data_IF_984216998326
#
_entry.id   IF_984216998326
#
_cell.length_a   1.000
_cell.length_b   1.000
_cell.length_c   1.000
_cell.angle_alpha   90.00
_cell.angle_beta   90.00
_cell.angle_gamma   90.00
#
_symmetry.space_group_name_H-M   'P 1'
#
loop_
_entity.id
_entity.type
_entity.pdbx_description
1 polymer ?
#
# COMPACT_ATOMS: atom_id res chain seq x y z
N UNK A 1 -22.50 13.32 -3.62
CA UNK A 1 -22.09 12.59 -2.67
C UNK A 1 -21.24 13.66 -1.72
N UNK A 2 -22.15 13.35 -0.23
CA UNK A 2 -21.75 14.48 1.23
C UNK A 2 -20.22 13.35 1.58
N UNK A 3 -19.46 13.76 2.02
CA UNK A 3 -18.00 13.16 2.29
C UNK A 3 -18.25 11.88 3.18
N UNK A 4 -19.48 12.50 4.39
CA UNK A 4 -19.97 11.19 5.11
C UNK A 4 -20.51 10.03 4.72
N UNK A 5 -20.86 10.34 3.04
CA UNK A 5 -21.47 9.01 2.86
C UNK A 5 -20.31 7.88 2.11
N UNK A 6 -19.01 8.65 1.81
CA UNK A 6 -17.52 7.85 1.95
C UNK A 6 -17.08 6.86 2.68
N UNK A 7 -17.12 5.61 2.52
CA UNK A 7 -16.14 4.91 3.53
C UNK A 7 -14.79 5.62 4.22
N UNK A 8 -14.03 4.80 4.99
CA UNK A 8 -12.85 5.44 5.12
C UNK A 8 -12.01 4.74 4.43
N UNK A 9 -11.76 3.66 3.96
CA UNK A 9 -11.49 2.94 2.81
C UNK A 9 -11.29 3.89 1.75
N UNK A 10 -12.69 3.96 1.17
CA UNK A 10 -12.73 4.75 -0.01
C UNK A 10 -12.38 6.08 -0.02
N UNK A 11 -12.19 6.83 1.23
CA UNK A 11 -11.67 8.24 1.26
C UNK A 11 -9.72 8.35 1.42
N UNK A 12 -9.39 7.13 1.84
CA UNK A 12 -7.98 6.64 1.67
C UNK A 12 -7.93 6.56 0.44
N UNK A 13 -8.20 6.43 -0.33
CA UNK A 13 -8.09 6.20 -2.27
C UNK A 13 -7.86 7.28 -2.47
N UNK A 14 -9.06 8.04 -2.22
CA UNK A 14 -8.72 9.50 -2.16
C UNK A 14 -7.47 9.87 -1.89
N UNK A 15 -7.27 9.74 -0.93
CA UNK A 15 -5.86 10.79 -0.39
C UNK A 15 -5.05 10.18 -0.99
N UNK A 16 -4.62 8.62 -1.54
CA UNK A 16 -3.37 8.36 -1.52
C UNK A 16 -3.37 8.57 -3.97
N UNK A 17 -4.67 8.57 -4.27
CA UNK A 17 -4.92 9.09 -5.41
C UNK A 17 -4.70 10.65 -5.87
N UNK A 18 -4.71 11.62 -4.86
CA UNK A 18 -4.50 13.15 -4.63
C UNK A 18 -3.13 13.19 -4.18
N UNK A 19 -2.42 12.14 -3.69
CA UNK A 19 -1.05 12.44 -3.80
C UNK A 19 -0.59 12.26 -5.03
N UNK A 20 -0.72 11.20 -5.45
CA UNK A 20 0.20 10.18 -6.72
C UNK A 20 -0.33 11.86 -7.85
N UNK A 21 -1.29 12.00 -8.10
CA UNK A 21 -1.66 13.10 -8.99
C UNK A 21 -1.14 14.50 -8.65
N UNK A 22 -0.70 14.75 -7.94
CA UNK A 22 0.13 16.29 -7.31
C UNK A 22 -0.62 17.24 -6.99
N UNK A 23 -2.09 16.36 -6.25
CA UNK A 23 -3.00 17.64 -5.69
C UNK A 23 -3.12 17.23 -4.00
N UNK A 24 -2.96 18.16 -3.33
CA UNK A 24 -2.68 18.57 -1.69
C UNK A 24 -4.06 17.92 -1.40
N UNK A 25 -4.68 17.15 -0.92
CA UNK A 25 -5.25 16.62 -0.16
C UNK A 25 -5.75 16.88 0.90
N UNK A 26 -5.16 17.90 1.25
CA UNK A 26 -5.45 19.08 2.66
C UNK A 26 -5.97 20.18 2.60
N UNK A 27 -5.82 20.44 0.83
CA UNK A 27 -6.93 21.89 0.62
C UNK A 27 -7.82 21.43 -0.81
N UNK A 28 -8.30 20.31 -0.84
CA UNK A 28 -9.10 19.96 -2.25
C UNK A 28 -10.30 20.68 -1.69
N UNK A 29 -10.96 21.66 -2.15
CA UNK A 29 -12.20 22.45 -2.57
C UNK A 29 -12.43 23.22 -1.02
N UNK A 30 -11.37 23.24 -0.57
CA UNK A 30 -11.40 24.32 1.02
C UNK A 30 -11.67 22.68 2.39
N UNK A 31 -11.67 21.31 1.40
CA UNK A 31 -11.74 20.30 2.86
C UNK A 31 -10.31 19.92 2.72
N UNK A 32 -10.03 19.22 3.97
CA UNK A 32 -8.86 18.39 4.40
C UNK A 32 -9.41 17.27 4.68
N UNK A 33 -9.19 16.50 3.68
CA UNK A 33 -9.51 15.14 3.60
C UNK A 33 -8.37 14.52 4.60
N UNK A 34 -7.48 14.57 4.78
CA UNK A 34 -6.78 13.45 5.77
C UNK A 34 -7.04 13.65 6.90
N UNK A 35 -7.44 15.00 7.72
CA UNK A 35 -7.87 15.54 8.67
C UNK A 35 -8.93 15.14 9.29
N UNK A 36 -10.49 14.89 7.97
CA UNK A 36 -11.06 14.07 7.98
C UNK A 36 -11.00 12.21 7.86
N UNK A 37 -9.72 11.97 7.48
CA UNK A 37 -9.97 10.42 7.47
C UNK A 37 -8.99 10.36 9.11
N UNK A 38 -8.35 11.35 9.61
CA UNK A 38 -7.75 11.13 10.72
C UNK A 38 -8.95 11.07 11.48
N UNK A 39 -9.49 11.51 12.06
CA UNK A 39 -11.02 11.85 12.96
C UNK A 39 -11.55 10.74 12.52
N UNK A 40 -11.95 10.30 11.50
CA UNK A 40 -12.46 9.22 11.85
C UNK A 40 -11.92 7.80 12.29
N UNK A 41 -10.25 7.60 12.21
CA UNK A 41 -9.55 6.59 12.96
C UNK A 41 -9.24 7.15 13.89
N UNK A 42 -9.61 8.10 14.68
CA UNK A 42 -9.51 8.37 16.20
C UNK A 42 -10.73 7.99 16.81
N UNK A 43 -12.09 8.00 16.04
CA UNK A 43 -13.31 7.70 16.59
C UNK A 43 -13.43 5.87 16.53
N UNK A 44 -12.49 5.06 15.76
CA UNK A 44 -13.02 3.64 15.89
C UNK A 44 -12.18 3.31 16.59
N UNK A 45 -12.57 1.83 16.85
CA UNK A 45 -11.71 1.06 17.61
C UNK A 45 -10.96 -0.12 16.95
N UNK A 46 -11.56 -0.39 15.75
CA UNK A 46 -10.84 -1.11 14.40
C UNK A 46 -10.61 -0.30 12.99
N UNK A 47 -9.43 -0.01 12.72
CA UNK A 47 -9.35 0.49 11.43
C UNK A 47 -8.42 -0.40 10.37
N UNK A 48 -8.89 -0.56 9.29
CA UNK A 48 -8.33 -1.30 8.10
C UNK A 48 -6.90 -0.73 7.83
N UNK A 49 -5.46 -1.36 7.76
CA UNK A 49 -4.48 -1.43 8.05
C UNK A 49 -4.10 -0.10 6.67
N UNK A 50 -5.18 -0.10 5.08
CA UNK A 50 -5.39 0.40 4.27
C UNK A 50 -5.63 1.95 4.96
N UNK A 51 -5.93 2.03 5.57
CA UNK A 51 -6.42 4.01 6.06
C UNK A 51 -5.48 4.40 6.73
N UNK A 52 -4.77 3.89 7.42
CA UNK A 52 -3.63 3.98 8.04
C UNK A 52 -2.15 4.45 7.36
N UNK A 53 -2.00 3.60 6.34
CA UNK A 53 -1.18 3.98 5.29
C UNK A 53 -1.75 5.37 4.54
N UNK A 54 -2.46 5.37 3.91
CA UNK A 54 -2.88 6.54 3.78
C UNK A 54 -2.97 7.54 4.35
N UNK A 55 -3.09 7.73 5.94
CA UNK A 55 -2.65 8.26 6.58
C UNK A 55 -1.09 9.22 6.48
N UNK A 56 -0.09 7.81 6.54
CA UNK A 56 1.44 7.99 6.81
C UNK A 56 1.96 8.31 5.57
N UNK A 57 1.27 7.66 4.12
CA UNK A 57 1.58 8.54 2.94
C UNK A 57 1.50 10.04 2.67
N UNK A 58 0.40 10.60 3.38
CA UNK A 58 0.09 11.92 3.69
C UNK A 58 1.14 12.66 4.97
N UNK A 59 1.66 12.36 5.27
CA UNK A 59 2.85 13.21 5.84
C UNK A 59 1.89 12.93 7.72
N UNK A 60 0.78 12.43 7.51
CA UNK A 60 0.00 12.23 8.89
C UNK A 60 0.78 11.66 10.01
N UNK A 61 0.94 11.80 11.37
CA UNK A 61 1.46 10.94 12.26
C UNK A 61 0.62 9.59 12.53
N UNK A 62 1.65 8.94 12.88
CA UNK A 62 1.16 7.47 12.75
C UNK A 62 1.43 7.60 14.32
N UNK A 63 0.80 6.99 15.43
CA UNK A 63 0.41 6.76 16.95
C UNK A 63 0.99 5.31 17.24
N UNK A 64 1.25 5.80 18.02
CA UNK A 64 1.38 4.09 19.15
C UNK A 64 0.21 2.94 19.02
N UNK A 65 -1.11 3.75 19.32
CA UNK A 65 -2.53 3.70 19.00
C UNK A 65 -2.96 2.43 18.35
N UNK A 66 -2.12 3.86 16.73
CA UNK A 66 -2.40 3.06 15.43
C UNK A 66 -1.34 1.89 15.05
N UNK A 67 -0.13 1.63 15.38
CA UNK A 67 0.37 0.91 15.83
C UNK A 67 0.12 -0.39 15.96
N UNK A 68 -0.36 -0.51 17.10
CA UNK A 68 -1.46 -1.63 18.00
C UNK A 68 -2.50 -1.86 16.95
N UNK A 69 -3.32 -0.92 17.19
CA UNK A 69 -4.07 -1.58 16.50
C UNK A 69 -4.18 -2.32 14.32
N UNK A 70 -2.99 -1.66 13.79
CA UNK A 70 -2.64 -2.82 13.39
C UNK A 70 -1.99 -3.96 13.30
N UNK A 71 -0.95 -4.17 14.36
CA UNK A 71 -0.73 -5.56 14.63
C UNK A 71 -1.93 -6.33 14.91
N UNK A 72 -2.91 -5.73 15.55
CA UNK A 72 -3.83 -6.53 16.21
C UNK A 72 -5.07 -6.94 14.63
N UNK A 73 -5.00 -6.13 14.25
CA UNK A 73 -5.83 -6.51 12.69
C UNK A 73 -4.37 -7.40 12.00
N UNK A 74 -3.76 -7.53 11.85
CA UNK A 74 -3.01 -8.64 11.24
C UNK A 74 -2.81 -9.86 11.81
N UNK A 75 -2.83 -10.06 13.36
CA UNK A 75 -2.83 -10.79 13.81
C UNK A 75 -4.56 -11.90 13.90
N UNK A 76 -5.63 -10.89 13.74
CA UNK A 76 -6.83 -11.29 13.82
C UNK A 76 -7.38 -11.68 12.40
N UNK A 77 -6.46 -11.26 11.48
CA UNK A 77 -6.63 -12.04 10.03
C UNK A 77 -6.22 -13.82 10.20
N UNK A 78 -6.82 -14.36 10.75
CA UNK A 78 -6.54 -16.00 10.95
C UNK A 78 -7.08 -16.57 9.72
N UNK A 79 -8.06 -16.01 8.72
CA UNK A 79 -8.50 -16.89 7.71
C UNK A 79 -7.58 -16.86 6.22
N UNK A 80 -7.52 -17.54 5.42
CA UNK A 80 -6.35 -17.90 4.36
C UNK A 80 -6.94 -16.46 3.82
N UNK A 81 -8.00 -15.76 3.26
CA UNK A 81 -9.04 -15.10 2.59
C UNK A 81 -8.37 -13.27 3.16
N UNK A 82 -7.78 -13.78 4.09
CA UNK A 82 -6.84 -12.19 4.90
C UNK A 82 -6.02 -11.91 4.79
N UNK A 83 -5.19 -12.44 3.83
CA UNK A 83 -3.16 -12.13 3.29
C UNK A 83 -3.46 -10.42 2.82
N UNK A 84 -4.17 -10.56 2.25
CA UNK A 84 -4.34 -8.91 1.95
C UNK A 84 -4.17 -7.74 2.95
N UNK A 85 -4.73 -8.34 3.97
CA UNK A 85 -5.35 -7.36 5.63
C UNK A 85 -3.59 -7.60 5.85
N UNK A 86 -3.04 -8.61 5.84
CA UNK A 86 -2.20 -9.04 6.07
C UNK A 86 -0.58 -8.01 5.60
N UNK A 87 -0.52 -8.13 4.79
CA UNK A 87 0.22 -7.26 3.44
C UNK A 87 0.26 -5.96 3.60
N UNK A 88 -1.29 -5.47 4.19
CA UNK A 88 -1.35 -3.84 4.10
C UNK A 88 -1.11 -3.60 5.45
N UNK A 89 -0.77 -4.27 6.70
CA UNK A 89 -0.73 -4.14 8.19
C UNK A 89 1.14 -3.69 8.16
N UNK A 90 1.65 -4.96 7.34
CA UNK A 90 3.26 -4.57 6.90
C UNK A 90 3.72 -3.22 6.14
N UNK A 91 3.05 -3.57 5.16
CA UNK A 91 3.03 -1.54 4.56
C UNK A 91 2.80 -0.65 5.27
N UNK A 92 1.92 -0.63 6.19
CA UNK A 92 1.51 0.29 6.94
C UNK A 92 2.63 0.56 8.44
N UNK A 93 2.82 -1.00 8.94
CA UNK A 93 4.35 -0.51 9.72
C UNK A 93 5.16 -0.04 8.87
N UNK A 94 5.87 -0.67 7.73
CA UNK A 94 6.83 -0.05 6.91
C UNK A 94 7.15 1.33 6.79
N UNK A 95 5.55 1.96 6.56
CA UNK A 95 5.97 3.52 5.98
C UNK A 95 5.92 4.27 7.45
N UNK A 96 5.32 3.43 8.82
CA UNK A 96 5.48 4.45 10.24
C UNK A 96 6.37 4.20 10.20
N UNK A 97 7.51 2.97 10.34
CA UNK A 97 8.97 3.02 10.81
C UNK A 97 9.88 3.97 10.27
N UNK A 98 9.31 4.74 9.04
CA UNK A 98 10.05 5.46 8.12
C UNK A 98 9.74 7.18 8.48
N UNK A 99 8.92 7.34 9.45
CA UNK A 99 8.46 8.55 10.31
C UNK A 99 9.27 9.07 11.05
N UNK A 100 9.97 10.47 11.28
CA UNK A 100 11.45 10.55 12.31
C UNK A 100 10.71 10.35 13.54
N UNK A 101 9.29 10.41 13.94
CA UNK A 101 8.89 9.78 15.29
C UNK A 101 9.44 8.20 15.73
N UNK A 102 9.71 8.59 16.74
CA UNK A 102 9.88 6.96 17.17
C UNK A 102 9.01 6.19 17.83
N UNK A 103 8.55 5.44 16.46
CA UNK A 103 7.21 4.35 17.32
C UNK A 103 8.24 3.24 17.05
N UNK A 104 7.59 2.91 18.27
CA UNK A 104 8.19 1.59 19.19
C UNK A 104 7.89 0.51 17.65
N UNK A 105 8.29 -0.59 18.20
CA UNK A 105 8.19 -2.50 17.35
C UNK A 105 9.05 -2.37 15.90
N UNK A 106 10.14 -1.46 15.41
CA UNK A 106 10.98 -2.25 14.37
C UNK A 106 11.38 -3.71 14.00
N UNK A 107 11.02 -4.49 15.85
CA UNK A 107 11.70 -5.76 15.67
C UNK A 107 10.15 -6.62 15.30
N UNK A 108 9.20 -6.14 14.63
CA UNK A 108 7.97 -6.79 14.60
C UNK A 108 7.68 -6.71 13.30
N UNK A 109 8.42 -5.76 12.28
CA UNK A 109 8.30 -5.86 10.60
C UNK A 109 8.84 -6.58 10.22
N UNK A 110 10.35 -7.74 10.74
CA UNK A 110 10.33 -8.61 10.11
C UNK A 110 9.78 -9.96 10.61
N UNK A 111 9.66 -10.31 11.71
CA UNK A 111 8.28 -11.02 12.16
C UNK A 111 6.93 -11.81 11.26
N UNK A 112 6.42 -10.61 10.83
CA UNK A 112 5.03 -10.22 10.34
C UNK A 112 5.60 -10.95 8.80
N UNK A 113 6.74 -10.24 8.18
CA UNK A 113 7.23 -10.28 7.15
C UNK A 113 7.56 -11.72 6.58
N UNK A 114 7.88 -12.51 8.11
CA UNK A 114 8.34 -14.14 7.53
C UNK A 114 7.13 -14.80 7.72
N UNK A 115 5.35 -14.74 8.09
CA UNK A 115 4.87 -15.06 7.78
C UNK A 115 4.23 -14.90 6.38
N UNK A 116 3.99 -13.81 6.10
CA UNK A 116 3.92 -13.45 4.51
C UNK A 116 4.41 -14.30 3.64
N UNK A 117 6.18 -14.78 3.71
CA UNK A 117 6.48 -15.83 3.09
C UNK A 117 6.00 -16.91 3.15
N UNK A 118 5.53 -17.12 4.41
CA UNK A 118 5.49 -18.73 4.18
C UNK A 118 4.05 -19.16 3.65
N UNK A 119 3.33 -17.87 3.19
CA UNK A 119 2.17 -18.38 2.65
C UNK A 119 2.39 -18.34 0.98
N UNK A 120 3.41 -18.33 0.19
CA UNK A 120 3.59 -18.83 -1.19
C UNK A 120 3.18 -20.03 -1.25
N UNK A 121 2.55 -20.12 -2.27
CA UNK A 121 1.99 -21.97 -2.92
C UNK A 121 3.05 -21.73 -3.42
N UNK A 122 3.05 -23.46 -3.75
CA UNK A 122 3.95 -23.95 -4.78
C UNK A 122 4.60 -23.52 -5.74
N UNK A 123 3.41 -23.00 -6.87
CA UNK A 123 3.10 -22.34 -8.17
C UNK A 123 3.60 -21.13 -8.08
N UNK A 124 4.11 -20.37 -7.26
CA UNK A 124 5.02 -18.83 -6.91
C UNK A 124 3.89 -17.82 -6.56
N UNK A 125 2.51 -18.39 -5.94
CA UNK A 125 1.24 -17.16 -6.26
C UNK A 125 1.11 -17.16 -4.84
N UNK A 126 0.80 -16.11 -4.26
CA UNK A 126 0.13 -15.99 -3.06
C UNK A 126 -1.45 -15.97 -2.84
N UNK A 127 -2.06 -17.10 -2.91
CA UNK A 127 -3.66 -16.67 -3.36
C UNK A 127 -4.25 -16.24 -4.53
N UNK A 128 -4.20 -14.75 -4.72
CA UNK A 128 -4.49 -14.52 -6.26
C UNK A 128 -3.88 -13.25 -6.40
N UNK A 129 -4.00 -12.93 -7.93
CA UNK A 129 -2.88 -12.03 -8.81
C UNK A 129 -2.65 -10.52 -7.68
N UNK A 130 -3.99 -10.45 -6.77
CA UNK A 130 -3.68 -9.20 -6.24
C UNK A 130 -2.91 -9.41 -5.02
N UNK A 131 -3.31 -10.67 -4.64
CA UNK A 131 -2.80 -10.66 -3.12
C UNK A 131 -1.37 -11.08 -3.36
N UNK A 132 -0.90 -11.43 -4.25
CA UNK A 132 0.70 -11.80 -4.81
C UNK A 132 1.07 -10.38 -4.71
N UNK A 133 0.71 -9.59 -5.60
CA UNK A 133 1.39 -8.35 -5.81
C UNK A 133 1.78 -7.56 -4.34
N UNK A 134 0.51 -7.84 -3.50
CA UNK A 134 0.42 -6.63 -2.56
C UNK A 134 1.69 -7.36 -1.56
N UNK A 135 1.55 -8.79 -1.40
CA UNK A 135 2.71 -9.59 -0.54
C UNK A 135 4.29 -9.25 -0.88
N UNK A 136 4.48 -9.16 -1.99
CA UNK A 136 5.73 -8.42 -2.92
C UNK A 136 6.19 -7.00 -2.45
N UNK A 137 4.93 -6.23 -2.67
CA UNK A 137 5.03 -5.25 -1.97
C UNK A 137 5.37 -4.87 -0.61
N UNK A 138 4.75 -5.27 0.04
CA UNK A 138 4.98 -5.48 1.38
C UNK A 138 6.40 -6.45 1.81
N UNK A 139 6.96 -6.98 1.12
CA UNK A 139 8.64 -7.61 1.87
C UNK A 139 9.05 -7.00 0.84
N UNK A 140 9.37 -6.59 -0.20
CA UNK A 140 9.93 -5.06 -0.70
C UNK A 140 10.14 -3.78 0.24
N UNK A 141 8.66 -3.29 1.01
CA UNK A 141 8.55 -2.26 1.88
C UNK A 141 9.55 -2.50 3.54
N UNK A 142 9.31 -3.95 3.38
CA UNK A 142 9.78 -3.85 4.88
C UNK A 142 11.11 -4.28 4.93
N UNK A 143 12.06 -4.28 3.73
CA UNK A 143 13.60 -4.43 3.55
C UNK A 143 14.05 -6.16 4.47
N UNK A 144 12.81 -6.75 4.22
CA UNK A 144 13.10 -8.26 5.13
C UNK A 144 14.31 -8.89 4.14
N UNK A 145 15.28 -9.30 4.85
CA UNK A 145 16.71 -10.28 3.94
C UNK A 145 16.11 -11.09 2.83
N UNK A 146 16.69 -11.13 2.06
CA UNK A 146 16.40 -12.16 0.96
C UNK A 146 16.59 -13.29 2.07
N UNK A 147 15.81 -13.81 2.04
CA UNK A 147 15.61 -15.42 2.65
C UNK A 147 15.09 -16.58 1.32
N UNK A 148 15.88 -16.20 0.65
CA UNK A 148 15.79 -17.46 -1.20
C UNK A 148 14.91 -18.77 -0.44
N UNK A 149 14.80 -19.22 0.55
CA UNK A 149 14.38 -20.54 0.92
C UNK A 149 12.85 -20.63 1.76
N UNK A 150 12.54 -19.39 1.63
CA UNK A 150 11.24 -19.04 2.17
C UNK A 150 10.27 -18.56 1.46
N UNK A 151 10.72 -17.97 0.35
CA UNK A 151 9.46 -16.97 -0.88
C UNK A 151 10.54 -16.82 -2.01
N UNK A 152 10.19 -17.24 -2.96
CA UNK A 152 10.59 -17.43 -4.75
C UNK A 152 9.46 -16.14 -5.37
N UNK A 153 10.77 -14.94 -5.16
CA UNK A 153 10.44 -13.63 -5.60
C UNK A 153 10.34 -13.69 -6.84
N UNK A 154 11.41 -14.23 -8.31
CA UNK A 154 11.38 -14.85 -9.21
C UNK A 154 10.07 -15.29 -10.17
N UNK A 155 9.74 -16.43 -8.98
CA UNK A 155 8.33 -17.19 -9.25
C UNK A 155 7.21 -16.68 -9.74
N UNK A 156 6.86 -15.63 -8.46
CA UNK A 156 6.05 -14.94 -7.91
C UNK A 156 5.91 -14.09 -9.31
N UNK A 157 6.77 -13.23 -9.52
CA UNK A 157 7.07 -11.90 -10.54
C UNK A 157 6.56 -12.59 -11.54
N UNK A 158 7.12 -13.61 -11.92
CA UNK A 158 7.04 -14.38 -13.48
C UNK A 158 5.48 -15.36 -13.44
N UNK A 159 4.51 -15.20 -12.47
CA UNK A 159 3.27 -15.32 -12.60
C UNK A 159 2.48 -14.18 -12.55
N UNK A 160 3.05 -13.36 -11.69
CA UNK A 160 1.91 -11.71 -12.53
C UNK A 160 1.98 -11.74 -13.58
N UNK A 161 3.40 -11.32 -14.03
CA UNK A 161 3.58 -10.89 -15.70
C UNK A 161 2.40 -11.83 -16.65
N UNK A 162 2.26 -13.24 -16.25
CA UNK A 162 1.58 -14.25 -16.73
C UNK A 162 0.08 -13.51 -16.78
N UNK A 163 -0.25 -13.19 -16.19
CA UNK A 163 -1.76 -12.10 -15.42
C UNK A 163 -2.13 -11.60 -16.55
N UNK A 164 -0.97 -10.78 -16.79
CA UNK A 164 -1.04 -9.54 -18.11
C UNK A 164 -1.84 -9.64 -19.27
N UNK A 165 -3.24 -9.55 -19.77
CA UNK A 165 -4.26 -9.20 -20.76
C UNK A 165 -3.70 -8.72 -21.87
N UNK A 166 -4.26 -8.48 -23.20
CA UNK A 166 -4.05 -8.13 -24.47
C UNK A 166 -4.12 -6.98 -24.65
N UNK A 167 -4.68 -6.17 -23.79
CA UNK A 167 -4.93 -4.73 -23.46
C UNK A 167 -3.66 -4.22 -22.76
N UNK A 168 -3.35 -4.76 -21.86
CA UNK A 168 -1.99 -4.30 -20.56
C UNK A 168 -2.56 -4.47 -19.32
N UNK A 169 -3.65 -4.59 -19.58
CA UNK A 169 -4.50 -4.22 -18.06
C UNK A 169 -4.34 -5.91 -17.24
N UNK A 170 -4.08 -6.42 -16.25
CA UNK A 170 -4.24 -7.30 -15.02
C UNK A 170 -5.72 -8.01 -14.85
N UNK A 171 -6.39 -7.39 -15.76
CA UNK A 171 -7.53 -8.13 -15.64
C UNK A 171 -9.11 -7.09 -14.87
N UNK A 172 -8.71 -6.92 -14.28
CA UNK A 172 -9.60 -5.89 -13.73
C UNK A 172 -8.51 -4.29 -12.99
N UNK A 173 -9.78 -3.14 -12.89
CA UNK A 173 -8.84 -2.13 -12.29
C UNK A 173 -8.15 -2.37 -10.90
N UNK A 174 -8.58 -3.07 -10.25
CA UNK A 174 -8.34 -3.73 -8.69
C UNK A 174 -6.59 -4.28 -8.56
N UNK A 175 -6.85 -5.03 -9.56
CA UNK A 175 -5.46 -6.08 -9.63
C UNK A 175 -4.16 -4.69 -10.75
N UNK A 176 -4.82 -4.26 -11.52
CA UNK A 176 -4.13 -3.12 -12.00
C UNK A 176 -3.60 -2.57 -11.24
N UNK A 177 -4.51 -1.62 -10.47
CA UNK A 177 -3.89 -0.74 -9.43
C UNK A 177 -3.08 -1.49 -8.60
N UNK A 178 -3.03 -2.87 -7.84
CA UNK A 178 -2.03 -3.37 -7.16
C UNK A 178 -1.03 -3.83 -7.90
N UNK A 179 -0.64 -4.08 -9.09
CA UNK A 179 0.48 -4.75 -10.19
C UNK A 179 1.08 -3.78 -10.11
N UNK A 180 1.01 -2.21 -10.76
CA UNK A 180 1.81 -1.24 -11.62
C UNK A 180 2.83 -0.96 -10.74
N UNK A 181 2.38 -0.82 -9.59
CA UNK A 181 3.28 -0.23 -8.34
C UNK A 181 4.74 -1.09 -8.30
N UNK A 182 4.22 -2.36 -8.15
CA UNK A 182 5.34 -3.88 -8.24
C UNK A 182 6.25 -3.80 -9.50
N UNK A 183 5.63 -4.06 -10.37
CA UNK A 183 6.51 -4.17 -11.88
C UNK A 183 7.29 -2.72 -11.69
N UNK A 184 7.26 -1.45 -10.94
CA UNK A 184 8.02 -0.53 -10.83
C UNK A 184 9.17 -0.70 -9.87
N UNK A 185 9.60 -1.69 -9.40
CA UNK A 185 10.04 -1.94 -7.79
C UNK A 185 9.39 -1.01 -6.72
N UNK A 186 8.10 -0.25 -7.04
CA UNK A 186 7.86 0.66 -6.13
C UNK A 186 6.76 -0.62 -4.93
N UNK A 187 6.39 0.04 -4.01
CA UNK A 187 5.11 -0.67 -2.87
C UNK A 187 4.07 0.71 -3.22
N UNK A 188 3.20 0.26 -1.92
CA UNK A 188 2.03 1.54 -1.77
C UNK A 188 2.61 2.30 -0.60
N UNK A 189 3.89 2.14 -0.02
CA UNK A 189 4.32 2.94 1.21
C UNK A 189 5.53 4.13 0.21
N UNK A 190 5.37 3.94 -1.06
CA UNK A 190 6.31 4.72 -2.36
C UNK A 190 5.12 6.17 -2.81
N UNK A 191 3.66 5.86 -2.24
CA UNK A 191 2.37 6.90 -2.45
C UNK A 191 3.28 8.33 -1.51
N UNK A 192 3.55 9.26 -1.63
CA UNK A 192 3.89 10.58 -1.12
C UNK A 192 3.68 11.47 -2.29
N UNK A 193 3.30 12.77 -2.14
CA UNK A 193 3.78 14.15 -2.34
C UNK A 193 5.28 14.45 -3.34
N UNK A 194 6.13 13.97 -2.77
CA UNK A 194 7.12 14.17 -2.93
C UNK A 194 8.18 14.13 -4.12
N UNK A 195 7.43 12.93 -5.36
CA UNK A 195 7.64 13.30 -6.64
C UNK A 195 7.41 14.64 -7.25
N UNK A 196 6.14 15.40 -6.95
CA UNK A 196 5.57 16.39 -7.24
C UNK A 196 6.71 17.52 -7.06
N UNK A 197 7.35 17.62 -6.25
CA UNK A 197 9.01 18.57 -6.27
C UNK A 197 10.00 18.50 -7.24
N UNK A 198 9.93 17.02 -7.93
CA UNK A 198 11.19 16.95 -8.75
C UNK A 198 10.84 17.54 -10.04
N UNK A 199 10.89 19.28 -10.25
CA UNK A 199 11.34 19.24 -11.37
C UNK A 199 12.04 18.75 -11.94
N UNK A 200 10.64 18.99 -13.24
CA UNK A 200 11.46 18.41 -15.13
C UNK A 200 12.54 18.75 -15.39
N UNK A 201 13.90 18.31 -14.78
CA UNK A 201 15.14 18.53 -15.74
C UNK A 201 15.17 17.77 -16.25
N UNK A 202 15.54 18.24 -17.35
CA UNK A 202 16.09 17.51 -18.58
C UNK A 202 14.99 16.08 -19.23
N UNK A 203 13.96 16.79 -19.94
CA UNK A 203 13.36 16.42 -20.79
C UNK A 203 12.59 15.14 -21.04
N UNK A 204 13.33 14.19 -19.59
CA UNK A 204 12.31 12.65 -19.70
C UNK A 204 11.73 12.72 -18.43
N UNK A 205 10.22 13.18 -18.78
CA UNK A 205 9.74 12.78 -17.91
C UNK A 205 9.48 11.40 -17.43
N UNK A 206 9.69 11.10 -15.98
CA UNK A 206 9.93 10.24 -14.89
C UNK A 206 8.46 9.66 -14.78
N UNK A 207 7.83 9.06 -15.88
CA UNK A 207 6.52 8.55 -16.20
C UNK A 207 6.13 8.27 -14.55
N UNK A 208 5.74 9.20 -13.52
CA UNK A 208 5.01 9.00 -12.55
C UNK A 208 3.19 9.57 -12.59
N UNK A 209 3.40 9.86 -13.80
CA UNK A 209 1.61 10.38 -14.45
C UNK A 209 1.29 10.07 -15.57
N UNK A 210 2.20 9.02 -16.20
CA UNK A 210 1.75 8.60 -17.34
C UNK A 210 0.90 7.46 -17.63
N UNK A 211 1.61 6.61 -16.05
CA UNK A 211 1.13 5.04 -15.84
C UNK A 211 -0.02 4.98 -15.28
N UNK A 212 -1.16 6.10 -14.75
CA UNK A 212 -2.21 6.35 -14.23
C UNK A 212 -3.57 7.34 -15.53
N UNK A 213 -2.69 7.70 -16.21
CA UNK A 213 -3.81 8.28 -17.18
C UNK A 213 -4.19 7.34 -18.29
N UNK A 214 -3.19 6.24 -18.79
CA UNK A 214 -3.60 5.41 -19.78
C UNK A 214 -4.59 4.40 -18.90
N UNK A 215 -4.81 4.51 -17.64
CA UNK A 215 -6.14 3.88 -16.86
C UNK A 215 -7.01 4.08 -16.93
N UNK A 216 -7.73 5.38 -17.42
CA UNK A 216 -9.01 5.87 -17.57
C UNK A 216 -9.51 6.45 -18.75
N UNK A 217 -9.08 5.90 -19.70
CA UNK A 217 -8.86 6.02 -21.29
C UNK A 217 -9.04 5.04 -22.00
#
# INVERSE_FOLDING_TARGET
RNIKDVSSTELALYVNAFLVTCINPRKFYGLDLVSELRKRVDAQNYTNPSVILALCNAGERVTERDVRNIIEAFEAAHKEIWTDTKALAVLALACAAKQPYETLYPATIPELSMELKNRQYRNGTVENLKTTALVMQALFASESEADEDNFDEEKALKKILLGQKEDGSFGNLINTYYVLPLLSYKSLVNISSSHCDASVIDGKLKVFCTEIYIAVH
#
